data_IF_529423688925
#
_entry.id   IF_529423688925
#
_cell.length_a   1.000
_cell.length_b   1.000
_cell.length_c   1.000
_cell.angle_alpha   90.00
_cell.angle_beta   90.00
_cell.angle_gamma   90.00
#
_symmetry.space_group_name_H-M   'P 1'
#
loop_
_entity.id
_entity.type
_entity.pdbx_description
1 polymer ?
#
# COMPACT_ATOMS: atom_id res chain seq x y z
N UNK A 1 -33.28 15.16 58.80
CA UNK A 1 -33.82 14.87 57.76
C UNK A 1 -32.74 15.27 56.30
N UNK A 2 -31.70 15.99 56.79
CA UNK A 2 -30.66 16.21 56.18
C UNK A 2 -29.47 15.26 56.08
N UNK A 3 -29.69 14.38 56.21
CA UNK A 3 -28.48 13.11 55.39
C UNK A 3 -28.64 12.33 54.55
N UNK A 4 -30.32 12.17 54.56
CA UNK A 4 -30.76 11.78 52.68
C UNK A 4 -29.97 12.19 51.34
N UNK A 5 -30.28 13.97 51.43
CA UNK A 5 -30.01 15.02 50.75
C UNK A 5 -28.15 14.46 50.28
N UNK A 6 -27.10 14.35 51.12
CA UNK A 6 -26.18 14.45 51.11
C UNK A 6 -25.52 13.28 50.44
N UNK A 7 -26.11 11.92 50.49
CA UNK A 7 -25.98 11.06 49.72
C UNK A 7 -26.15 11.25 47.96
N UNK A 8 -27.09 11.61 47.98
CA UNK A 8 -27.47 12.24 46.31
C UNK A 8 -26.10 13.30 46.20
N UNK A 9 -25.99 14.34 46.73
CA UNK A 9 -24.96 15.12 46.11
C UNK A 9 -23.46 14.58 46.06
N UNK A 10 -23.48 13.36 46.85
CA UNK A 10 -21.74 12.75 46.68
C UNK A 10 -21.94 11.87 45.46
N UNK A 11 -23.22 11.22 45.46
CA UNK A 11 -23.60 10.67 43.96
C UNK A 11 -23.47 11.50 42.59
N UNK A 12 -24.16 12.37 42.77
CA UNK A 12 -24.25 13.23 41.80
C UNK A 12 -22.96 14.29 41.31
N UNK A 13 -21.80 14.18 42.15
CA UNK A 13 -20.82 14.68 42.53
C UNK A 13 -19.59 13.71 41.84
N UNK A 14 -19.63 12.88 41.85
CA UNK A 14 -19.41 11.35 41.53
C UNK A 14 -19.32 11.21 40.24
N UNK A 15 -20.94 11.51 39.38
CA UNK A 15 -21.33 11.22 38.33
C UNK A 15 -20.93 12.04 37.39
N UNK A 16 -20.27 13.32 37.58
CA UNK A 16 -20.18 14.34 36.99
C UNK A 16 -18.58 13.93 36.54
N UNK A 17 -17.62 13.87 37.95
CA UNK A 17 -16.56 13.62 37.78
C UNK A 17 -16.17 11.98 36.24
N UNK A 18 -17.29 11.14 36.44
CA UNK A 18 -17.36 9.95 35.12
C UNK A 18 -17.04 10.44 33.91
N UNK A 19 -17.98 11.66 33.70
CA UNK A 19 -18.21 12.24 32.21
C UNK A 19 -17.29 12.81 31.59
N UNK A 20 -16.22 13.46 32.44
CA UNK A 20 -14.85 14.45 32.04
C UNK A 20 -14.08 13.40 31.51
N UNK A 21 -14.02 11.80 31.76
CA UNK A 21 -12.69 11.15 31.50
C UNK A 21 -12.64 10.79 29.97
N UNK A 22 -12.82 12.07 29.30
CA UNK A 22 -12.47 12.36 27.75
C UNK A 22 -11.52 11.06 27.59
N UNK A 23 -11.27 9.68 26.80
CA UNK A 23 -10.05 9.05 26.59
C UNK A 23 -9.40 10.44 25.13
N UNK A 24 -8.58 10.63 25.60
CA UNK A 24 -7.96 10.95 24.23
C UNK A 24 -7.83 10.09 22.91
N UNK A 25 -9.20 10.19 22.18
CA UNK A 25 -9.56 10.18 21.19
C UNK A 25 -8.45 10.94 20.02
N UNK A 26 -7.00 10.39 19.63
CA UNK A 26 -6.82 10.87 18.68
C UNK A 26 -7.07 10.49 17.30
N UNK A 27 -7.77 12.18 16.76
CA UNK A 27 -7.83 11.87 15.44
C UNK A 27 -7.23 11.20 14.48
N UNK A 28 -7.14 9.65 13.90
CA UNK A 28 -6.06 9.43 12.61
C UNK A 28 -7.09 9.88 11.50
N UNK A 29 -6.27 11.01 11.35
CA UNK A 29 -6.27 11.36 9.87
C UNK A 29 -5.90 10.32 8.45
N UNK A 30 -7.26 9.78 8.19
CA UNK A 30 -6.59 9.00 6.95
C UNK A 30 -6.27 9.72 5.67
N UNK A 31 -6.05 9.59 4.95
CA UNK A 31 -6.03 10.68 3.68
C UNK A 31 -5.43 8.99 2.22
N UNK A 32 -6.89 8.91 1.52
CA UNK A 32 -7.01 7.93 0.92
C UNK A 32 -6.34 8.77 -0.61
N UNK A 33 -5.58 7.94 -1.04
CA UNK A 33 -5.31 8.34 -2.88
C UNK A 33 -5.58 7.38 -3.91
N UNK A 34 -6.17 7.13 -4.78
CA UNK A 34 -6.47 5.88 -5.52
C UNK A 34 -5.12 6.08 -6.62
N UNK A 35 -3.73 5.24 -6.33
CA UNK A 35 -2.57 5.38 -7.20
C UNK A 35 -3.11 4.40 -8.72
N UNK A 36 -4.03 3.55 -8.47
CA UNK A 36 -3.90 2.53 -9.85
C UNK A 36 -5.21 1.78 -9.09
N UNK A 37 -6.15 1.55 -10.74
CA UNK A 37 -7.10 0.97 -11.12
C UNK A 37 -6.42 -0.32 -12.22
N UNK A 38 -7.12 -1.70 -11.35
CA UNK A 38 -6.84 -3.15 -11.44
C UNK A 38 -8.24 -4.00 -12.10
N UNK A 39 -7.80 -4.44 -12.84
CA UNK A 39 -9.24 -5.69 -13.31
C UNK A 39 -8.47 -6.43 -12.77
N UNK A 40 -9.48 -7.24 -11.60
CA UNK A 40 -8.98 -8.60 -10.18
C UNK A 40 -9.30 -9.70 -11.33
N UNK A 41 -9.79 -10.10 -12.25
CA UNK A 41 -10.26 -11.31 -13.31
C UNK A 41 -8.97 -12.07 -14.02
N UNK A 42 -8.04 -10.92 -14.74
CA UNK A 42 -6.74 -11.67 -15.51
C UNK A 42 -5.46 -11.90 -14.66
N UNK A 43 -5.17 -11.74 -13.36
CA UNK A 43 -3.75 -11.39 -12.82
C UNK A 43 -3.75 -11.94 -11.03
N UNK A 44 -3.13 -13.08 -11.82
CA UNK A 44 -2.23 -13.49 -10.63
C UNK A 44 -1.24 -12.32 -10.21
N UNK A 45 -1.49 -11.81 -9.41
CA UNK A 45 -0.29 -10.63 -8.81
C UNK A 45 0.48 -10.96 -7.91
N UNK A 46 1.88 -11.35 -8.20
CA UNK A 46 2.77 -11.60 -7.38
C UNK A 46 3.32 -10.93 -6.67
N UNK A 47 3.96 -9.44 -6.76
CA UNK A 47 4.53 -8.44 -6.68
C UNK A 47 4.16 -7.53 -7.08
N UNK A 48 4.09 -5.88 -5.82
CA UNK A 48 3.26 -5.05 -5.86
C UNK A 48 4.39 -3.46 -5.92
N UNK A 49 4.72 -2.83 -5.99
CA UNK A 49 5.79 -2.00 -5.21
C UNK A 49 5.52 -0.51 -5.74
N UNK A 50 5.73 0.59 -4.92
CA UNK A 50 5.30 2.09 -5.15
C UNK A 50 6.64 3.08 -4.69
N UNK A 51 6.54 3.88 -5.86
CA UNK A 51 8.00 4.76 -5.69
C UNK A 51 7.88 5.23 -4.43
N UNK A 52 9.45 6.17 -4.58
CA UNK A 52 9.13 6.58 -3.33
C UNK A 52 8.74 7.98 -2.53
N UNK A 53 8.22 8.72 -4.08
CA UNK A 53 7.27 9.71 -4.31
C UNK A 53 5.95 9.45 -3.85
N UNK A 54 5.50 8.64 -4.03
CA UNK A 54 4.18 7.93 -4.06
C UNK A 54 3.34 8.02 -5.42
N UNK A 55 3.79 8.44 -6.49
CA UNK A 55 3.04 9.15 -7.86
C UNK A 55 3.41 7.94 -8.58
N UNK A 56 3.82 6.78 -8.43
CA UNK A 56 3.98 5.69 -9.23
C UNK A 56 3.78 4.18 -8.89
N UNK A 57 3.18 3.70 -9.51
CA UNK A 57 3.11 2.19 -9.29
C UNK A 57 3.55 0.94 -10.10
N UNK A 58 3.87 0.23 -9.72
CA UNK A 58 4.57 -0.93 -10.55
C UNK A 58 4.22 -2.52 -10.10
N UNK A 59 4.05 -3.36 -11.02
CA UNK A 59 3.16 -5.18 -10.70
C UNK A 59 3.70 -5.63 -11.82
N UNK A 60 4.10 -7.12 -10.77
CA UNK A 60 4.05 -8.20 -11.90
C UNK A 60 2.96 -8.60 -12.14
N UNK A 61 2.89 -8.90 -13.55
CA UNK A 61 2.04 -9.43 -14.16
C UNK A 61 1.93 -10.14 -15.04
N UNK A 62 1.13 -11.55 -15.41
CA UNK A 62 0.96 -12.72 -15.94
C UNK A 62 -0.29 -12.37 -17.44
N UNK A 63 0.36 -12.72 -18.33
CA UNK A 63 -0.87 -13.02 -19.67
C UNK A 63 0.21 -14.14 -20.31
N UNK A 64 -1.36 -14.63 -20.34
CA UNK A 64 -1.19 -16.10 -21.07
C UNK A 64 0.09 -16.87 -20.04
N UNK A 65 1.03 -17.77 -20.71
CA UNK A 65 2.35 -17.95 -20.25
C UNK A 65 3.56 -17.23 -19.87
N UNK A 66 2.88 -15.90 -20.20
CA UNK A 66 3.85 -15.11 -20.14
C UNK A 66 3.92 -13.85 -18.75
N UNK A 67 5.13 -13.45 -18.19
CA UNK A 67 4.64 -12.40 -17.02
C UNK A 67 5.67 -11.44 -17.80
N UNK A 68 4.69 -10.14 -17.55
CA UNK A 68 5.42 -8.43 -17.65
C UNK A 68 5.17 -7.43 -16.39
N UNK A 69 6.07 -6.45 -16.63
CA UNK A 69 5.97 -5.71 -15.52
C UNK A 69 4.95 -4.47 -15.86
N UNK A 70 3.83 -4.27 -15.55
CA UNK A 70 3.28 -3.22 -15.58
C UNK A 70 3.67 -1.86 -14.68
N UNK A 71 3.83 -0.37 -15.46
CA UNK A 71 3.82 0.52 -14.17
C UNK A 71 2.89 1.81 -14.99
N UNK A 72 2.18 1.89 -14.17
CA UNK A 72 1.53 3.17 -13.83
C UNK A 72 0.37 2.58 -14.67
N UNK A 73 -0.15 1.67 -15.05
CA UNK A 73 -1.41 0.76 -16.01
C UNK A 73 -0.27 0.43 -17.46
N UNK A 74 0.79 0.84 -17.85
CA UNK A 74 1.28 0.78 -18.75
C UNK A 74 1.98 -0.69 -18.71
N UNK A 75 1.71 -1.59 -19.95
CA UNK A 75 2.32 -3.11 -20.07
C UNK A 75 3.94 -3.02 -20.62
N UNK A 76 4.68 -3.43 -19.96
CA UNK A 76 5.92 -3.72 -20.23
C UNK A 76 6.21 -4.89 -21.39
N UNK A 77 7.51 -4.81 -21.47
CA UNK A 77 8.26 -6.62 -22.42
C UNK A 77 7.56 -7.83 -21.15
N UNK A 78 7.15 -8.84 -22.37
CA UNK A 78 7.09 -10.12 -21.97
C UNK A 78 7.95 -10.92 -21.67
N UNK A 79 8.42 -11.74 -20.63
CA UNK A 79 9.65 -12.28 -20.11
C UNK A 79 8.81 -13.59 -19.75
N UNK A 80 9.45 -15.14 -19.62
CA UNK A 80 9.22 -16.25 -19.52
C UNK A 80 8.86 -16.40 -17.35
N UNK A 81 9.52 -15.51 -16.66
CA UNK A 81 9.17 -14.92 -15.10
C UNK A 81 10.15 -13.79 -14.91
N UNK A 82 9.56 -13.06 -13.95
CA UNK A 82 9.68 -11.49 -13.58
C UNK A 82 9.82 -12.01 -12.14
N UNK A 83 9.35 -12.80 -11.46
CA UNK A 83 10.29 -13.69 -9.66
C UNK A 83 10.82 -14.41 -9.43
N UNK A 84 11.89 -14.84 -8.74
CA UNK A 84 13.13 -15.78 -9.04
C UNK A 84 13.43 -15.43 -7.67
N UNK A 85 12.21 -15.28 -6.72
CA UNK A 85 12.35 -16.06 -4.89
C UNK A 85 11.86 -14.35 -4.08
N UNK A 86 13.01 -13.88 -3.14
CA UNK A 86 12.57 -12.91 -2.50
C UNK A 86 12.98 -11.38 -2.53
N UNK A 87 13.61 -11.64 -4.48
CA UNK A 87 13.64 -9.83 -4.89
C UNK A 87 12.54 -9.46 -5.64
N UNK A 88 11.65 -8.92 -5.51
CA UNK A 88 10.72 -7.62 -5.87
C UNK A 88 11.21 -6.98 -6.46
N UNK A 89 9.98 -6.15 -7.69
CA UNK A 89 9.84 -5.23 -8.59
C UNK A 89 10.55 -4.34 -7.10
N UNK A 90 11.77 -3.28 -7.17
CA UNK A 90 12.25 -2.61 -6.50
C UNK A 90 12.45 -0.98 -7.30
N UNK A 91 11.15 0.04 -6.88
CA UNK A 91 12.30 1.37 -7.31
C UNK A 91 13.46 1.99 -6.65
N UNK A 92 14.34 2.58 -7.01
CA UNK A 92 15.42 3.11 -6.73
C UNK A 92 15.22 4.40 -6.91
N UNK A 93 14.50 5.05 -7.42
CA UNK A 93 14.26 6.79 -7.38
C UNK A 93 13.00 6.57 -8.02
N UNK A 94 12.27 7.55 -7.90
CA UNK A 94 10.95 7.90 -8.40
C UNK A 94 9.97 7.39 -9.90
N UNK A 95 11.45 7.63 -10.67
CA UNK A 95 11.49 7.60 -12.13
C UNK A 95 12.32 6.52 -12.85
N UNK A 96 12.83 5.38 -11.76
CA UNK A 96 13.63 4.04 -11.87
C UNK A 96 13.46 3.38 -11.43
N UNK A 97 13.42 1.89 -11.43
CA UNK A 97 13.02 0.56 -11.31
C UNK A 97 13.64 -0.51 -11.69
N UNK A 98 14.44 -1.40 -10.86
CA UNK A 98 14.53 -2.87 -11.31
C UNK A 98 13.99 -4.18 -10.91
N UNK A 99 14.30 -5.13 -11.32
CA UNK A 99 14.13 -6.38 -11.20
C UNK A 99 14.84 -7.26 -12.47
N UNK A 100 14.72 -8.61 -11.42
CA UNK A 100 15.18 -9.23 -11.87
C UNK A 100 13.54 -10.22 -12.87
N UNK A 101 14.93 -11.08 -14.06
CA UNK A 101 13.78 -11.55 -15.12
C UNK A 101 14.94 -13.16 -15.45
N UNK A 102 13.93 -13.92 -15.75
CA UNK A 102 14.53 -15.05 -16.22
C UNK A 102 14.44 -15.90 -17.64
N UNK A 103 15.05 -16.11 -18.37
CA UNK A 103 14.56 -16.42 -19.94
C UNK A 103 15.46 -17.80 -20.19
N UNK A 104 15.22 -18.89 -19.97
CA UNK A 104 15.00 -20.39 -20.52
C UNK A 104 16.54 -20.65 -19.81
N UNK A 105 17.27 -20.28 -19.32
CA UNK A 105 18.59 -20.75 -18.57
C UNK A 105 19.21 -19.16 -18.38
N UNK A 106 19.16 -18.47 -18.40
CA UNK A 106 19.40 -16.91 -17.94
C UNK A 106 18.72 -16.21 -16.86
N UNK A 107 19.24 -15.64 -16.00
CA UNK A 107 18.80 -14.59 -15.00
C UNK A 107 19.03 -13.29 -15.87
N UNK A 108 18.67 -12.14 -14.96
CA UNK A 108 18.83 -11.02 -15.83
C UNK A 108 18.55 -9.76 -14.99
N UNK A 109 19.41 -8.83 -14.37
CA UNK A 109 19.12 -7.75 -14.01
C UNK A 109 18.12 -6.62 -15.35
N UNK A 110 17.28 -6.48 -15.41
CA UNK A 110 16.31 -5.10 -15.94
C UNK A 110 16.41 -4.02 -14.66
N UNK A 111 16.78 -2.87 -15.52
CA UNK A 111 16.58 -1.91 -15.37
C UNK A 111 15.99 -0.68 -15.93
N UNK A 112 14.58 -0.45 -15.16
CA UNK A 112 13.96 0.56 -16.42
C UNK A 112 13.57 2.31 -15.83
N UNK A 113 14.05 2.85 -17.00
CA UNK A 113 13.89 4.10 -16.40
C UNK A 113 12.37 4.90 -17.25
N UNK A 114 11.54 5.13 -16.25
CA UNK A 114 10.49 6.08 -16.63
C UNK A 114 10.48 7.48 -17.45
N UNK A 115 10.52 7.55 -18.29
CA UNK A 115 10.49 8.98 -18.77
C UNK A 115 9.24 10.05 -17.66
N UNK A 116 9.19 11.00 -17.79
CA UNK A 116 8.43 11.79 -17.36
C UNK A 116 7.12 12.21 -18.96
N UNK A 117 5.83 12.03 -18.34
CA UNK A 117 5.30 12.35 -20.02
C UNK A 117 5.16 13.99 -19.98
N UNK A 118 5.41 14.07 -21.21
CA UNK A 118 5.57 15.14 -21.94
C UNK A 118 3.89 16.11 -21.59
#
# INVERSE_FOLDING_TARGET
MFKKYLILIVIFSLMYKVSFAQEKITRKIVSEKLIAQMDWLTMKIKTFAVSPDSKRVAYGGKIGYKWLVVVDGNEGKKYDGIDIGIRRITFDSSNSLYYLVYRVASISLVNEEIQKPQ
#
